data_IF_763658597926
#
_entry.id   IF_763658597926
#
_cell.length_a   1.000
_cell.length_b   1.000
_cell.length_c   1.000
_cell.angle_alpha   90.00
_cell.angle_beta   90.00
_cell.angle_gamma   90.00
#
_symmetry.space_group_name_H-M   'P 1'
#
loop_
_entity.id
_entity.type
_entity.pdbx_description
1 polymer ?
#
# COMPACT_ATOMS: atom_id res chain seq x y z
N UNK A 1 22.62 24.14 -4.92
CA UNK A 1 22.57 22.82 -5.12
C UNK A 1 22.66 22.43 -6.47
N UNK A 2 23.58 21.08 -6.11
CA UNK A 2 23.60 20.79 -7.52
C UNK A 2 22.56 19.81 -8.56
N UNK A 3 22.13 19.84 -9.32
CA UNK A 3 20.90 19.79 -9.99
C UNK A 3 21.65 18.50 -10.89
N UNK A 4 21.17 17.46 -10.63
CA UNK A 4 21.61 16.24 -11.24
C UNK A 4 20.53 15.58 -12.17
N UNK A 5 20.88 15.27 -13.11
CA UNK A 5 19.80 14.64 -14.19
C UNK A 5 19.35 12.77 -13.98
N UNK A 6 18.69 12.50 -14.70
CA UNK A 6 18.52 11.01 -14.48
C UNK A 6 19.20 9.93 -14.67
N UNK A 7 20.35 10.57 -15.50
CA UNK A 7 21.39 9.18 -16.14
C UNK A 7 22.90 10.01 -15.95
N UNK A 8 23.34 10.66 -14.70
CA UNK A 8 24.74 10.67 -13.66
C UNK A 8 24.65 9.56 -12.75
N UNK A 9 25.73 9.04 -13.01
CA UNK A 9 25.77 8.18 -12.10
C UNK A 9 26.64 8.52 -10.95
N UNK A 10 26.82 7.56 -10.08
CA UNK A 10 27.34 7.22 -8.99
C UNK A 10 28.39 6.35 -8.34
N UNK A 11 29.52 6.36 -7.93
CA UNK A 11 30.39 5.41 -7.74
C UNK A 11 31.09 5.47 -6.13
N UNK A 12 30.06 4.21 -5.82
CA UNK A 12 30.03 3.96 -3.96
C UNK A 12 31.12 3.37 -3.91
N UNK A 13 32.65 2.81 -4.80
CA UNK A 13 33.05 1.78 -4.46
C UNK A 13 34.41 2.36 -3.61
N UNK A 14 34.62 3.70 -3.13
CA UNK A 14 35.64 4.31 -2.21
C UNK A 14 34.97 5.25 -1.59
N UNK A 15 33.82 5.29 -1.23
CA UNK A 15 33.20 6.05 0.05
C UNK A 15 32.85 5.57 0.99
N UNK A 16 32.79 6.27 1.91
CA UNK A 16 32.57 6.28 3.28
C UNK A 16 31.31 5.98 3.40
N UNK A 17 31.05 5.05 4.36
CA UNK A 17 28.93 4.32 4.91
C UNK A 17 28.64 5.81 5.05
N UNK A 18 29.42 7.04 5.95
CA UNK A 18 28.73 9.00 6.03
C UNK A 18 28.40 9.06 4.78
N UNK A 19 29.25 9.15 3.80
CA UNK A 19 29.36 9.77 2.51
C UNK A 19 28.35 9.47 1.71
N UNK A 20 28.12 8.08 1.47
CA UNK A 20 26.84 7.49 0.97
C UNK A 20 25.22 7.51 1.56
N UNK A 21 25.95 7.64 2.92
CA UNK A 21 24.38 8.32 3.36
C UNK A 21 23.76 9.64 3.14
N UNK A 22 25.33 10.58 2.99
CA UNK A 22 24.96 11.94 2.64
C UNK A 22 24.07 12.04 1.29
N UNK A 23 24.80 11.47 0.09
CA UNK A 23 24.54 11.59 -1.34
C UNK A 23 22.48 10.97 -1.37
N UNK A 24 22.48 9.56 -0.58
CA UNK A 24 21.13 9.27 -0.91
C UNK A 24 20.15 10.12 0.18
N UNK A 25 20.97 10.86 1.21
CA UNK A 25 19.66 11.89 1.79
C UNK A 25 19.21 12.90 1.26
N UNK A 26 20.67 13.73 -0.14
CA UNK A 26 20.85 14.87 -1.09
C UNK A 26 19.58 14.89 -2.24
N UNK A 27 19.87 13.31 -2.34
CA UNK A 27 18.65 13.08 -3.81
C UNK A 27 17.42 12.22 -3.07
N UNK A 28 17.11 12.10 -1.59
CA UNK A 28 15.55 11.57 -1.43
C UNK A 28 15.82 10.09 -2.05
N UNK A 29 16.74 9.57 -1.54
CA UNK A 29 16.74 7.78 -1.62
C UNK A 29 16.54 7.47 -0.93
N UNK A 30 15.51 6.48 -0.46
CA UNK A 30 15.58 5.66 1.14
C UNK A 30 15.90 3.85 0.85
N UNK A 31 17.64 4.06 0.40
CA UNK A 31 18.16 3.10 0.56
C UNK A 31 18.94 3.27 1.81
N UNK A 32 19.24 1.41 2.39
CA UNK A 32 20.50 1.79 3.04
C UNK A 32 21.58 1.62 1.99
N UNK A 33 22.99 1.91 3.48
CA UNK A 33 24.39 2.45 2.34
C UNK A 33 24.49 -0.10 2.10
N UNK A 34 24.20 -0.62 2.60
CA UNK A 34 23.94 -2.26 2.42
C UNK A 34 23.25 -2.27 0.72
N UNK A 35 22.04 -1.82 0.98
CA UNK A 35 21.30 -2.14 -0.62
C UNK A 35 21.92 -1.86 -1.38
N UNK A 36 22.38 0.07 -1.13
CA UNK A 36 22.93 0.90 -2.18
C UNK A 36 24.52 -0.08 -2.87
N UNK A 37 25.21 -0.70 -2.16
CA UNK A 37 26.62 -1.21 -2.10
C UNK A 37 26.35 -2.86 -3.35
N UNK A 38 24.95 -3.27 -2.51
CA UNK A 38 24.13 -4.57 -3.45
C UNK A 38 23.66 -4.50 -4.68
N UNK A 39 23.34 -2.86 -4.97
CA UNK A 39 22.94 -2.70 -6.20
C UNK A 39 23.82 -2.80 -7.26
N UNK A 40 25.44 -1.69 -7.09
CA UNK A 40 25.96 -1.71 -7.73
C UNK A 40 27.18 -2.93 -7.84
N UNK A 41 27.79 -3.19 -6.87
CA UNK A 41 28.22 -4.53 -6.58
C UNK A 41 27.75 -5.96 -7.68
N UNK A 42 26.17 -6.25 -7.20
CA UNK A 42 26.08 -7.44 -7.45
C UNK A 42 25.15 -7.47 -8.31
N UNK A 43 24.13 -6.37 -8.16
CA UNK A 43 22.50 -6.69 -9.65
C UNK A 43 23.75 -5.73 -10.74
N UNK A 44 23.90 -4.73 -10.76
CA UNK A 44 24.81 -3.70 -11.98
C UNK A 44 26.30 -4.10 -12.02
N UNK A 45 26.60 -4.34 -11.40
CA UNK A 45 28.40 -4.72 -11.35
C UNK A 45 28.81 -3.38 -11.83
N UNK A 46 28.60 -1.87 -11.88
CA UNK A 46 28.90 -0.43 -12.48
C UNK A 46 28.17 0.26 -11.52
N UNK A 47 28.75 1.16 -11.67
CA UNK A 47 28.02 2.27 -11.06
C UNK A 47 26.47 2.67 -11.37
N UNK A 48 25.59 2.62 -10.47
CA UNK A 48 24.59 3.13 -10.76
C UNK A 48 24.03 4.66 -11.33
N UNK A 49 23.05 4.54 -12.36
CA UNK A 49 22.84 6.09 -12.49
C UNK A 49 21.65 6.61 -11.64
N UNK A 50 20.94 8.39 -11.38
CA UNK A 50 20.15 8.00 -10.70
C UNK A 50 18.78 7.55 -10.45
N UNK A 51 18.30 7.68 -12.00
CA UNK A 51 17.41 7.02 -12.32
C UNK A 51 17.00 5.22 -11.51
N UNK A 52 18.34 4.60 -11.99
CA UNK A 52 18.11 3.14 -11.40
C UNK A 52 18.33 2.90 -9.92
N UNK A 53 19.12 4.04 -9.29
CA UNK A 53 18.95 4.09 -7.64
C UNK A 53 17.22 4.67 -7.11
N UNK A 54 16.81 5.33 -7.63
CA UNK A 54 15.17 5.68 -7.15
C UNK A 54 14.67 4.25 -7.89
N UNK A 55 14.83 3.55 -8.94
CA UNK A 55 13.60 2.55 -9.48
C UNK A 55 14.18 1.24 -8.04
N UNK A 56 15.35 1.15 -8.09
CA UNK A 56 15.69 0.04 -6.96
C UNK A 56 15.37 0.54 -5.62
N UNK A 57 15.31 2.15 -5.17
CA UNK A 57 14.87 2.09 -4.00
C UNK A 57 13.12 1.97 -3.41
N UNK A 58 12.74 2.09 -5.19
CA UNK A 58 11.00 1.97 -5.21
C UNK A 58 10.79 0.01 -5.13
N UNK A 59 11.68 -0.51 -5.51
CA UNK A 59 10.95 -2.03 -5.79
C UNK A 59 11.64 -2.58 -4.27
N UNK A 60 12.84 -2.05 -4.00
CA UNK A 60 13.30 -2.40 -2.37
C UNK A 60 12.81 -1.78 -1.10
N UNK A 61 11.44 -1.18 -1.55
CA UNK A 61 10.81 -0.25 -0.73
C UNK A 61 10.19 -1.79 0.18
N UNK A 62 9.40 -1.60 1.61
CA UNK A 62 8.72 -2.72 2.61
C UNK A 62 7.18 -3.03 1.37
N UNK A 63 6.54 -1.96 0.68
CA UNK A 63 5.65 -2.68 0.01
C UNK A 63 5.61 -3.05 -1.38
N UNK A 64 6.75 -3.07 -1.71
CA UNK A 64 6.93 -4.31 -3.27
C UNK A 64 7.92 -5.51 -2.73
N UNK A 65 8.86 -5.14 -1.96
CA UNK A 65 9.85 -6.80 -1.16
C UNK A 65 9.31 -7.35 -0.32
N UNK A 66 8.46 -6.87 0.68
CA UNK A 66 8.37 -6.89 1.81
C UNK A 66 9.31 -7.43 2.87
N UNK A 67 10.66 -6.94 2.67
CA UNK A 67 11.92 -7.12 3.14
C UNK A 67 11.70 -7.21 4.89
N UNK A 68 11.35 -6.64 5.49
CA UNK A 68 11.26 -6.57 6.97
C UNK A 68 9.92 -7.42 7.56
N UNK A 69 8.90 -7.17 7.20
CA UNK A 69 7.51 -8.17 7.20
C UNK A 69 7.57 -9.54 6.98
N UNK A 70 7.87 -10.15 5.78
CA UNK A 70 8.07 -11.48 5.50
C UNK A 70 7.90 -12.36 5.97
N UNK A 71 8.96 -12.51 6.96
CA UNK A 71 8.80 -13.72 8.34
C UNK A 71 8.20 -13.81 9.10
N UNK A 72 7.39 -12.73 9.45
CA UNK A 72 6.17 -12.36 9.77
C UNK A 72 5.12 -12.80 9.50
N UNK A 73 4.65 -12.07 8.38
CA UNK A 73 3.42 -12.99 7.41
C UNK A 73 3.28 -14.49 6.96
N UNK A 74 4.50 -15.13 6.75
CA UNK A 74 4.56 -16.68 6.60
C UNK A 74 4.52 -17.47 7.88
N UNK A 75 3.88 -16.46 9.33
CA UNK A 75 3.30 -17.05 10.22
C UNK A 75 2.14 -17.19 10.40
N UNK A 76 1.32 -16.39 9.25
CA UNK A 76 -0.36 -16.31 9.29
C UNK A 76 -0.78 -18.06 8.64
N UNK A 77 -1.60 -18.32 9.40
CA UNK A 77 -2.80 -19.36 9.01
C UNK A 77 -3.57 -18.69 7.68
N UNK A 78 -3.00 -19.22 6.66
CA UNK A 78 -3.99 -18.94 5.41
C UNK A 78 -4.10 -19.97 4.20
N UNK A 79 -3.93 -21.05 5.13
CA UNK A 79 -5.29 -22.12 4.51
C UNK A 79 -5.97 -23.05 5.52
N UNK A 80 -7.27 -23.54 4.86
CA UNK A 80 -8.38 -24.42 5.60
C UNK A 80 -9.39 -24.46 4.90
N UNK A 81 -10.34 -25.08 5.68
CA UNK A 81 -11.67 -26.57 4.80
C UNK A 81 -12.11 -25.65 3.56
N UNK A 82 -12.50 -24.12 4.38
CA UNK A 82 -13.10 -23.16 3.96
C UNK A 82 -12.60 -21.94 2.71
N UNK A 83 -11.13 -22.15 2.87
CA UNK A 83 -10.38 -21.48 1.88
C UNK A 83 -10.24 -21.99 0.22
N UNK A 84 -10.93 -21.28 -0.67
CA UNK A 84 -10.52 -21.90 -2.02
C UNK A 84 -9.39 -21.36 -2.34
N UNK A 85 -8.74 -19.71 -2.17
CA UNK A 85 -7.50 -19.58 -2.48
C UNK A 85 -6.95 -18.29 -1.18
N UNK A 86 -5.93 -18.59 -0.59
CA UNK A 86 -5.01 -18.06 0.92
C UNK A 86 -4.53 -16.53 0.13
N UNK A 87 -3.40 -16.18 0.45
CA UNK A 87 -2.81 -15.37 0.10
C UNK A 87 -1.63 -15.99 -0.71
N UNK A 88 -1.76 -15.50 -1.73
CA UNK A 88 -1.41 -15.90 -2.94
C UNK A 88 -1.65 -15.46 -4.24
N UNK A 89 -2.87 -14.14 -4.75
CA UNK A 89 -2.89 -13.41 -5.10
C UNK A 89 -3.59 -11.83 -4.86
N UNK A 90 -3.87 -11.62 -5.62
CA UNK A 90 -4.86 -9.86 -5.39
C UNK A 90 -5.83 -10.10 -3.87
N UNK A 91 -6.67 -11.00 -4.01
CA UNK A 91 -7.50 -11.08 -2.86
C UNK A 91 -7.19 -12.55 -2.55
N UNK A 92 -7.83 -12.74 -1.18
CA UNK A 92 -8.86 -13.87 -0.76
C UNK A 92 -9.71 -14.70 -1.05
N UNK A 93 -10.35 -15.55 -1.41
CA UNK A 93 -11.46 -16.06 -1.60
C UNK A 93 -11.70 -17.55 -0.19
N UNK A 94 -13.23 -17.40 0.17
CA UNK A 94 -13.22 -18.15 1.34
C UNK A 94 -14.84 -18.74 0.42
N UNK A 95 -15.44 -20.23 0.92
CA UNK A 95 -16.07 -20.36 0.75
C UNK A 95 -17.62 -20.06 1.32
N UNK A 96 -18.84 -19.81 0.80
CA UNK A 96 -19.36 -18.96 1.76
C UNK A 96 -21.33 -20.17 1.39
N UNK A 97 -20.70 -21.07 0.07
CA UNK A 97 -22.07 -21.93 -0.13
C UNK A 97 -21.52 -23.38 -0.93
N UNK A 98 -22.13 -24.14 -0.72
CA UNK A 98 -21.63 -24.81 -1.58
C UNK A 98 -23.54 -25.81 -2.03
N UNK A 99 -23.46 -26.01 -3.28
CA UNK A 99 -25.02 -25.81 -3.92
C UNK A 99 -24.88 -27.61 -3.90
N UNK A 100 -26.03 -28.04 -4.08
CA UNK A 100 -26.51 -29.79 -4.21
C UNK A 100 -25.24 -30.33 -5.54
N UNK A 101 -24.43 -30.18 -6.47
CA UNK A 101 -23.85 -30.56 -7.02
C UNK A 101 -22.29 -30.95 -6.90
N UNK A 102 -22.10 -29.72 -5.16
CA UNK A 102 -20.98 -29.62 -4.73
C UNK A 102 -20.04 -28.62 -5.45
N UNK A 103 -20.64 -27.70 -6.08
CA UNK A 103 -19.85 -26.63 -6.36
C UNK A 103 -20.16 -25.45 -5.16
N UNK A 104 -18.42 -24.61 -5.12
CA UNK A 104 -18.57 -24.02 -4.06
C UNK A 104 -18.61 -22.83 -4.57
N UNK A 105 -19.71 -21.79 -3.91
CA UNK A 105 -18.90 -20.50 -4.16
C UNK A 105 -18.65 -19.97 -2.94
N UNK A 106 -17.67 -18.49 -4.01
CA UNK A 106 -16.92 -18.32 -3.17
C UNK A 106 -17.12 -16.62 -2.31
N UNK A 107 -16.67 -15.70 -1.67
CA UNK A 107 -16.85 -14.42 -1.18
C UNK A 107 -15.61 -14.22 -1.54
N UNK A 108 -14.90 -13.57 -2.19
CA UNK A 108 -13.65 -12.64 -2.65
C UNK A 108 -13.45 -11.44 -1.67
N UNK A 109 -12.10 -11.35 -1.24
CA UNK A 109 -12.42 -10.75 0.09
C UNK A 109 -10.86 -10.11 -0.22
N UNK A 110 -10.61 -8.14 -0.46
CA UNK A 110 -9.48 -7.63 -0.56
C UNK A 110 -9.77 -6.55 0.55
N UNK A 111 -8.56 -5.89 1.36
CA UNK A 111 -8.48 -5.01 1.86
C UNK A 111 -7.41 -4.60 2.34
N UNK A 112 -7.46 -3.56 1.91
CA UNK A 112 -6.10 -2.46 1.71
C UNK A 112 -5.72 -1.51 2.81
N UNK A 113 -4.77 -0.66 3.18
CA UNK A 113 -4.65 0.62 3.53
C UNK A 113 -4.31 1.68 2.90
N UNK A 114 -4.78 3.31 3.13
CA UNK A 114 -4.45 4.06 2.15
C UNK A 114 -3.80 5.07 3.08
N UNK A 115 -3.16 4.80 3.89
CA UNK A 115 -3.25 5.86 5.20
C UNK A 115 -2.05 6.87 4.52
N UNK A 116 -0.48 7.07 4.43
CA UNK A 116 0.16 8.18 4.00
C UNK A 116 -0.08 8.80 2.75
N UNK A 117 -0.83 8.50 1.78
CA UNK A 117 -1.17 9.37 0.84
C UNK A 117 -2.61 9.97 1.34
N UNK A 118 -3.37 9.49 1.92
CA UNK A 118 -4.39 10.27 2.41
C UNK A 118 -4.08 11.28 3.55
N UNK A 119 -2.73 10.96 4.10
CA UNK A 119 -2.37 12.51 5.32
C UNK A 119 -2.10 13.66 4.39
N UNK A 120 -1.72 13.16 3.00
CA UNK A 120 -0.82 14.58 2.36
C UNK A 120 -2.34 15.18 1.27
N UNK A 121 -2.78 14.19 0.61
CA UNK A 121 -4.02 14.25 -0.67
C UNK A 121 -5.18 13.54 -0.35
N UNK A 122 -6.18 13.98 0.82
CA UNK A 122 -6.92 13.37 1.54
C UNK A 122 -8.32 12.85 0.24
N UNK A 123 -8.22 13.21 -0.56
CA UNK A 123 -9.63 12.97 -1.64
C UNK A 123 -9.17 11.70 -2.28
N UNK A 124 -7.27 12.10 -2.71
CA UNK A 124 -7.05 11.47 -4.02
C UNK A 124 -6.29 9.76 -2.95
N UNK A 125 -5.94 9.97 -2.19
CA UNK A 125 -5.57 9.00 -1.37
C UNK A 125 -6.63 8.21 -1.32
N UNK A 126 -7.96 8.18 -0.64
CA UNK A 126 -9.05 7.79 -0.07
C UNK A 126 -9.42 7.09 -1.18
N UNK A 127 -10.05 7.74 -2.44
CA UNK A 127 -10.54 7.22 -3.60
C UNK A 127 -9.36 6.25 -4.25
N UNK A 128 -8.68 6.85 -4.35
CA UNK A 128 -7.07 5.45 -4.87
C UNK A 128 -7.61 4.26 -4.11
N UNK A 129 -7.44 4.22 -2.72
CA UNK A 129 -7.69 3.31 -2.02
C UNK A 129 -9.22 2.46 -2.11
N UNK A 130 -10.45 2.91 -2.32
CA UNK A 130 -11.49 1.94 -3.03
C UNK A 130 -11.16 1.50 -4.04
N UNK A 131 -10.28 2.15 -5.10
CA UNK A 131 -10.21 2.28 -6.59
C UNK A 131 -9.40 0.59 -6.87
N UNK A 132 -8.28 0.59 -5.72
CA UNK A 132 -7.34 -0.47 -5.59
C UNK A 132 -7.92 -1.72 -5.38
N UNK A 133 -8.71 -1.13 -4.31
CA UNK A 133 -9.45 -2.66 -3.60
C UNK A 133 -10.49 -3.10 -4.37
N UNK A 134 -11.28 -2.29 -5.13
CA UNK A 134 -12.65 -2.86 -6.11
C UNK A 134 -11.34 -3.53 -7.36
N UNK A 135 -10.55 -3.12 -7.88
CA UNK A 135 -9.51 -3.80 -8.72
C UNK A 135 -9.09 -5.03 -8.74
N UNK A 136 -8.76 -5.19 -7.47
CA UNK A 136 -8.17 -6.61 -6.58
C UNK A 136 -9.22 -7.65 -6.78
N UNK A 137 -10.25 -7.33 -6.48
CA UNK A 137 -11.32 -8.06 -6.29
C UNK A 137 -12.00 -8.25 -7.89
N UNK A 138 -12.25 -7.04 -8.60
CA UNK A 138 -12.39 -7.63 -10.19
C UNK A 138 -10.99 -8.43 -11.10
N UNK A 139 -9.88 -7.99 -11.02
CA UNK A 139 -9.07 -9.04 -11.46
C UNK A 139 -8.90 -10.38 -10.79
N UNK A 140 -9.60 -10.46 -9.50
CA UNK A 140 -9.92 -12.37 -9.10
C UNK A 140 -10.91 -12.62 -9.68
N UNK A 141 -11.84 -11.86 -10.76
CA UNK A 141 -13.08 -12.38 -11.79
C UNK A 141 -14.13 -12.26 -10.92
N UNK A 142 -14.11 -11.65 -9.94
CA UNK A 142 -15.62 -11.11 -8.94
C UNK A 142 -16.37 -10.12 -9.39
N UNK A 143 -17.70 -9.97 -9.43
CA UNK A 143 -18.14 -8.60 -9.41
C UNK A 143 -18.39 -8.10 -8.12
N UNK A 144 -17.92 -7.32 -7.57
CA UNK A 144 -18.29 -6.17 -6.22
C UNK A 144 -18.77 -5.88 -6.42
N UNK A 145 -19.56 -6.56 -4.87
CA UNK A 145 -20.86 -6.33 -4.40
C UNK A 145 -21.03 -5.04 -3.05
N UNK A 146 -20.17 -5.10 -2.33
CA UNK A 146 -19.88 -3.88 -1.39
C UNK A 146 -18.86 -3.69 -0.84
N UNK A 147 -18.20 -2.47 -0.22
CA UNK A 147 -17.38 -2.12 0.42
C UNK A 147 -17.29 -1.83 2.12
N UNK A 148 -17.12 -1.90 2.86
CA UNK A 148 -16.64 -1.35 4.04
C UNK A 148 -15.12 -0.21 4.23
N UNK A 149 -15.37 0.28 5.62
CA UNK A 149 -13.85 1.11 6.04
C UNK A 149 -13.68 1.10 7.23
N UNK A 150 -12.45 1.49 7.71
CA UNK A 150 -12.07 1.53 9.33
C UNK A 150 -11.89 3.15 8.85
N UNK A 151 -11.35 3.81 9.51
CA UNK A 151 -11.07 5.37 9.71
C UNK A 151 -10.45 5.50 10.86
N UNK A 152 -9.50 6.46 11.20
CA UNK A 152 -8.55 6.85 12.02
C UNK A 152 -7.85 8.32 12.02
N UNK A 153 -8.51 9.48 12.56
CA UNK A 153 -7.79 10.48 12.32
C UNK A 153 -7.44 10.85 13.66
N UNK A 154 -6.54 11.99 13.70
CA UNK A 154 -6.35 12.82 14.84
C UNK A 154 -7.02 13.39 15.47
N UNK A 155 -6.49 14.28 16.22
CA UNK A 155 -7.89 15.49 17.16
C UNK A 155 -8.97 15.53 16.33
N UNK A 156 -9.97 15.98 16.74
CA UNK A 156 -11.63 16.03 16.44
C UNK A 156 -11.43 17.62 15.80
N UNK A 157 -10.59 18.46 17.37
CA UNK A 157 -10.84 19.91 17.61
C UNK A 157 -9.44 20.45 16.35
N UNK A 158 -8.47 19.76 15.78
CA UNK A 158 -7.56 20.21 14.93
C UNK A 158 -7.98 20.33 13.58
N UNK A 159 -8.10 21.29 13.07
CA UNK A 159 -8.70 22.03 11.54
C UNK A 159 -7.58 21.07 10.63
N UNK A 160 -6.29 20.20 10.92
CA UNK A 160 -6.11 19.73 10.21
C UNK A 160 -6.87 18.51 9.38
N UNK A 161 -6.75 17.40 11.02
CA UNK A 161 -7.92 16.83 11.46
C UNK A 161 -8.97 16.12 10.33
N UNK A 162 -9.73 17.66 10.90
CA UNK A 162 -10.84 17.66 9.93
C UNK A 162 -11.07 17.78 8.60
N UNK A 163 -9.86 18.77 8.09
CA UNK A 163 -9.16 18.88 6.59
C UNK A 163 -9.28 17.43 6.22
N UNK A 164 -8.37 16.49 6.45
CA UNK A 164 -8.21 15.26 6.28
C UNK A 164 -9.69 14.70 6.55
N UNK A 165 -10.33 14.37 7.35
CA UNK A 165 -11.47 13.60 7.28
C UNK A 165 -12.39 13.89 6.48
N UNK A 166 -12.88 14.93 6.13
CA UNK A 166 -13.34 15.43 4.65
C UNK A 166 -13.34 14.98 3.46
N UNK A 167 -11.95 14.92 3.32
CA UNK A 167 -11.16 14.82 1.76
C UNK A 167 -11.04 13.22 2.17
N UNK A 168 -10.93 12.30 2.81
CA UNK A 168 -10.88 11.00 3.08
C UNK A 168 -12.68 10.54 2.73
N UNK A 169 -13.55 10.78 3.22
CA UNK A 169 -15.26 11.30 3.20
C UNK A 169 -15.35 11.27 1.90
N UNK A 170 -15.32 12.16 1.37
CA UNK A 170 -15.25 13.00 0.19
C UNK A 170 -14.93 12.19 -0.74
N UNK A 171 -13.73 11.64 -0.83
CA UNK A 171 -12.71 10.64 -1.48
C UNK A 171 -13.51 9.38 -1.89
N UNK A 172 -14.13 8.32 -0.76
CA UNK A 172 -14.55 6.97 -0.78
C UNK A 172 -15.72 7.14 -1.70
N UNK A 173 -16.41 8.59 -1.22
CA UNK A 173 -17.78 8.58 -1.98
C UNK A 173 -17.44 9.04 -3.49
N UNK A 174 -16.99 9.75 -3.50
CA UNK A 174 -15.94 10.09 -5.11
C UNK A 174 -16.24 9.08 -6.27
N UNK A 175 -15.76 7.91 -5.52
CA UNK A 175 -15.28 6.92 -6.07
C UNK A 175 -15.88 6.13 -6.17
N UNK A 176 -16.54 5.48 -4.45
CA UNK A 176 -17.60 4.50 -4.59
C UNK A 176 -19.04 4.62 -5.43
N UNK A 177 -19.52 6.05 -5.42
CA UNK A 177 -20.81 6.03 -5.68
C UNK A 177 -21.02 5.82 -7.31
N UNK A 178 -20.18 6.80 -8.04
CA UNK A 178 -19.94 6.65 -9.71
C UNK A 178 -20.41 5.21 -10.08
N UNK A 179 -19.50 4.04 -9.51
CA UNK A 179 -19.37 2.77 -9.36
C UNK A 179 -20.65 2.01 -9.25
N UNK A 180 -21.81 2.55 -8.25
CA UNK A 180 -23.12 2.18 -7.45
C UNK A 180 -22.60 1.14 -6.18
N UNK A 181 -21.62 1.11 -6.33
CA UNK A 181 -21.04 -0.10 -4.69
C UNK A 181 -21.60 0.52 -3.75
N UNK A 182 -22.27 0.01 -2.67
CA UNK A 182 -22.55 0.42 -1.42
C UNK A 182 -21.73 0.29 -0.53
N UNK A 183 -21.57 0.99 0.28
CA UNK A 183 -21.12 1.28 1.66
C UNK A 183 -21.98 0.89 2.73
N UNK A 184 -21.54 -0.47 3.36
CA UNK A 184 -22.42 -1.54 4.17
C UNK A 184 -21.69 -1.70 5.49
N UNK A 185 -20.90 -0.66 6.17
CA UNK A 185 -20.08 -0.96 7.39
C UNK A 185 -18.96 -0.45 7.34
N UNK A 186 -18.49 -0.04 8.40
CA UNK A 186 -17.03 0.69 9.17
C UNK A 186 -17.17 1.47 10.24
N UNK A 187 -16.23 2.40 10.81
CA UNK A 187 -16.11 3.10 11.72
C UNK A 187 -15.14 3.92 11.82
N UNK A 188 -15.75 5.25 12.58
CA UNK A 188 -14.89 6.14 12.56
C UNK A 188 -13.70 6.63 14.23
N UNK A 189 -12.91 6.33 14.51
CA UNK A 189 -12.50 6.65 15.41
C UNK A 189 -11.48 8.11 15.77
N UNK A 190 -11.24 8.87 16.34
CA UNK A 190 -10.00 10.11 16.55
C UNK A 190 -9.95 9.81 17.67
N UNK A 191 -8.44 10.09 18.06
CA UNK A 191 -7.11 10.22 18.75
C UNK A 191 -5.96 10.52 18.29
N UNK A 192 -5.47 11.50 19.05
CA UNK A 192 -4.12 12.46 19.05
C UNK A 192 -3.14 11.14 18.29
N UNK A 193 -2.98 10.48 18.41
CA UNK A 193 -1.56 9.81 18.13
C UNK A 193 -1.86 8.56 16.52
N UNK A 194 -2.80 9.96 15.70
CA UNK A 194 -3.24 9.60 13.99
C UNK A 194 -3.23 10.76 13.91
N UNK A 195 -2.59 11.84 14.45
CA UNK A 195 -2.85 13.77 13.94
C UNK A 195 -1.38 13.25 12.78
N UNK A 196 -0.66 12.83 13.32
CA UNK A 196 0.41 13.28 11.84
C UNK A 196 0.29 11.56 10.64
N UNK A 197 -0.23 11.07 11.16
CA UNK A 197 -0.23 9.49 10.00
C UNK A 197 -2.31 9.01 10.67
N UNK A 198 -2.91 9.36 9.54
CA UNK A 198 -4.20 8.85 9.39
C UNK A 198 -4.07 7.13 8.82
N UNK A 199 -5.22 6.37 9.83
CA UNK A 199 -5.31 5.37 9.20
C UNK A 199 -6.92 5.68 8.53
N UNK A 200 -6.49 4.81 6.84
CA UNK A 200 -7.80 4.77 6.18
C UNK A 200 -7.87 3.28 5.37
N UNK A 201 -8.30 2.10 5.91
CA UNK A 201 -8.93 1.25 5.39
C UNK A 201 -9.88 1.00 5.15
N UNK A 202 -9.93 0.06 3.90
CA UNK A 202 -10.99 -0.50 3.09
C UNK A 202 -10.81 -2.10 2.66
N UNK A 203 -12.41 -2.50 2.69
CA UNK A 203 -12.47 -3.88 2.55
C UNK A 203 -13.52 -3.60 1.31
N UNK A 204 -13.13 -4.82 0.39
CA UNK A 204 -14.26 -4.80 -0.42
C UNK A 204 -14.44 -6.35 -0.67
N UNK A 205 -15.52 -6.50 -0.84
CA UNK A 205 -15.91 -7.68 -1.32
C UNK A 205 -16.85 -8.04 -2.96
N UNK A 206 -16.48 -9.58 -3.24
CA UNK A 206 -17.12 -9.61 -4.64
C UNK A 206 -17.70 -11.18 -4.84
#
# INVERSE_FOLDING_TARGET
MIRYESWDTFDFSNLSDQEIKAILSEQNIPLSVTETKTVQNEFLKRPPTLAELVLFSIQGSEHSSYKSSKEHIKRFVTDGPDVILGAKDDAGIVTIATDKNNDRYGLVISHESHNHPSQIVPYEGAATGIGGNVRDVCCMGAEVVAVGDGLRFGDVNNNKTKWIHDGVVAGIAGYGNPLGIPNIGGDIYYHEGYGENCLVTLVTLG
#
